data_IF_730173051081
#
_entry.id   IF_730173051081
#
_cell.length_a   1.000
_cell.length_b   1.000
_cell.length_c   1.000
_cell.angle_alpha   90.00
_cell.angle_beta   90.00
_cell.angle_gamma   90.00
#
_symmetry.space_group_name_H-M   'P 1'
#
loop_
_entity.id
_entity.type
_entity.pdbx_description
1 polymer ?
#
# COMPACT_ATOMS: atom_id res chain seq x y z
N UNK A 1 -8.79 14.95 -13.33
CA UNK A 1 -7.73 15.64 -12.46
C UNK A 1 -7.91 16.15 -10.97
N UNK A 2 -9.29 15.85 -11.11
CA UNK A 2 -9.63 15.49 -9.47
C UNK A 2 -9.00 14.21 -8.69
N UNK A 3 -9.07 13.24 -9.38
CA UNK A 3 -8.53 11.52 -8.65
C UNK A 3 -7.75 11.93 -8.63
N UNK A 4 -6.57 12.37 -9.56
CA UNK A 4 -5.11 12.23 -9.41
C UNK A 4 -4.53 13.31 -8.28
N UNK A 5 -5.37 14.64 -8.13
CA UNK A 5 -5.19 15.12 -7.04
C UNK A 5 -5.26 14.42 -5.15
N UNK A 6 -6.19 13.62 -5.44
CA UNK A 6 -6.90 13.40 -4.63
C UNK A 6 -5.98 11.79 -3.94
N UNK A 7 -5.38 11.16 -4.87
CA UNK A 7 -4.08 10.21 -4.63
C UNK A 7 -3.08 10.78 -4.58
N UNK A 8 -2.46 12.13 -4.74
CA UNK A 8 -1.38 12.90 -4.41
C UNK A 8 -1.79 13.11 -2.75
N UNK A 9 -2.75 13.78 -2.91
CA UNK A 9 -3.07 14.28 -1.55
C UNK A 9 -2.88 12.95 -0.37
N UNK A 10 -3.97 12.22 -1.00
CA UNK A 10 -3.68 10.51 0.17
C UNK A 10 -2.49 9.83 0.48
N UNK A 11 -1.53 10.46 -0.42
CA UNK A 11 -0.04 10.06 -0.12
C UNK A 11 0.43 10.75 0.19
N UNK A 12 0.38 12.31 -0.07
CA UNK A 12 1.04 12.85 2.00
C UNK A 12 0.46 12.62 3.11
N UNK A 13 -1.14 12.59 2.96
CA UNK A 13 -1.13 11.95 4.17
C UNK A 13 -0.86 10.57 4.91
N UNK A 14 -0.48 10.13 4.18
CA UNK A 14 0.24 8.43 4.39
C UNK A 14 1.94 8.67 4.95
N UNK A 15 2.52 9.28 4.02
CA UNK A 15 3.54 10.01 4.86
C UNK A 15 3.79 10.41 6.42
N UNK A 16 2.55 11.36 6.24
CA UNK A 16 2.33 11.69 7.70
C UNK A 16 2.17 10.88 8.97
N UNK A 17 1.31 9.91 8.22
CA UNK A 17 1.42 8.47 9.28
C UNK A 17 2.26 7.36 9.56
N UNK A 18 2.89 7.53 7.98
CA UNK A 18 4.31 6.95 8.47
C UNK A 18 5.12 7.10 9.45
N UNK A 19 5.47 8.11 9.47
CA UNK A 19 6.64 8.65 11.03
C UNK A 19 5.75 8.11 12.25
N UNK A 20 4.34 8.45 12.76
CA UNK A 20 3.90 8.15 13.49
C UNK A 20 4.29 6.16 13.83
N UNK A 21 3.41 5.54 12.63
CA UNK A 21 3.38 4.26 13.20
C UNK A 21 5.43 3.60 13.06
N UNK A 22 5.96 4.15 12.62
CA UNK A 22 7.47 4.17 12.68
C UNK A 22 8.06 4.24 13.79
N UNK A 23 7.58 5.24 14.60
CA UNK A 23 8.34 5.82 15.54
C UNK A 23 7.80 4.18 16.77
N UNK A 24 6.74 3.46 16.96
CA UNK A 24 6.03 2.97 17.94
C UNK A 24 6.90 1.55 17.20
N UNK A 25 7.23 1.17 16.54
CA UNK A 25 7.96 -0.37 16.07
C UNK A 25 9.33 -0.17 17.23
N UNK A 26 8.70 -1.65 17.64
CA UNK A 26 9.87 -2.14 19.37
C UNK A 26 10.20 -3.04 18.30
N UNK A 27 10.36 -3.51 17.53
CA UNK A 27 11.06 -4.73 16.66
C UNK A 27 11.89 -4.18 15.70
N UNK A 28 13.56 -4.41 16.00
CA UNK A 28 14.49 -3.61 15.23
C UNK A 28 14.66 -4.60 13.23
N UNK A 29 14.22 -5.47 13.80
CA UNK A 29 13.85 -6.32 12.46
C UNK A 29 12.67 -5.65 11.56
N UNK A 30 11.65 -5.62 12.02
CA UNK A 30 10.09 -5.04 11.66
C UNK A 30 11.24 -3.86 11.17
N UNK A 31 11.53 -2.88 11.79
CA UNK A 31 11.69 -1.80 11.62
C UNK A 31 12.57 -1.59 10.60
N UNK A 32 13.86 -2.49 10.50
CA UNK A 32 14.48 -2.62 9.04
C UNK A 32 14.15 -2.66 7.74
N UNK A 33 12.92 -3.72 7.96
CA UNK A 33 12.17 -3.99 6.95
C UNK A 33 11.09 -2.64 6.09
N UNK A 34 10.53 -2.38 7.40
CA UNK A 34 9.40 -1.29 7.03
C UNK A 34 10.18 0.62 6.40
N UNK A 35 11.80 0.32 6.92
CA UNK A 35 12.38 1.43 6.40
C UNK A 35 13.00 0.83 4.95
N UNK A 36 13.17 0.11 4.36
CA UNK A 36 13.96 -0.35 2.93
C UNK A 36 12.11 -0.44 2.24
N UNK A 37 11.39 -0.96 2.76
CA UNK A 37 10.09 -0.45 2.18
C UNK A 37 9.81 0.93 1.58
N UNK A 38 9.71 1.88 2.78
CA UNK A 38 9.32 3.26 2.89
C UNK A 38 10.15 3.85 1.76
N UNK A 39 11.79 3.54 1.84
CA UNK A 39 12.46 4.04 1.08
C UNK A 39 12.19 3.71 -0.56
N UNK A 40 12.13 2.21 -0.60
CA UNK A 40 11.14 1.73 -2.19
C UNK A 40 10.03 2.92 -2.46
N UNK A 41 9.10 2.71 -1.89
CA UNK A 41 7.85 3.24 -1.89
C UNK A 41 7.87 4.79 -2.14
N UNK A 42 8.62 5.48 -1.38
CA UNK A 42 8.55 6.71 -1.17
C UNK A 42 9.56 7.92 -2.59
N UNK A 43 10.83 6.45 -3.02
CA UNK A 43 11.38 6.71 -3.96
C UNK A 43 11.06 6.55 -5.06
N UNK A 44 10.10 6.24 -5.64
CA UNK A 44 9.20 5.52 -6.27
C UNK A 44 9.30 6.63 -7.45
N UNK A 45 9.73 6.81 -8.85
CA UNK A 45 8.57 7.93 -9.81
C UNK A 45 7.24 7.19 -10.69
N UNK A 46 6.99 8.28 -10.08
CA UNK A 46 4.91 7.89 -10.48
C UNK A 46 4.64 8.78 -10.99
N UNK A 47 3.79 8.59 -12.61
CA UNK A 47 3.13 9.18 -13.34
C UNK A 47 1.90 8.49 -13.61
N UNK A 48 0.98 9.56 -13.31
CA UNK A 48 -0.27 9.23 -13.91
C UNK A 48 -1.54 8.45 -12.54
N UNK A 49 -2.51 8.09 -13.24
CA UNK A 49 -3.31 7.45 -11.65
C UNK A 49 -3.01 6.16 -11.23
N UNK A 50 -2.91 5.11 -12.41
CA UNK A 50 -2.70 4.20 -12.47
C UNK A 50 -1.18 3.56 -11.26
N UNK A 51 -0.35 4.37 -11.46
CA UNK A 51 0.89 4.24 -10.57
C UNK A 51 0.97 4.89 -9.21
N UNK A 52 0.04 6.07 -9.90
CA UNK A 52 -0.46 6.46 -7.94
C UNK A 52 -1.11 5.77 -7.02
N UNK A 53 -2.13 5.34 -7.74
CA UNK A 53 -2.83 4.05 -7.00
C UNK A 53 -2.00 2.90 -6.42
N UNK A 54 -1.29 2.68 -7.30
CA UNK A 54 -0.08 1.21 -7.04
C UNK A 54 0.45 1.25 -5.46
N UNK A 55 0.91 2.78 -6.03
CA UNK A 55 1.39 3.54 -4.64
C UNK A 55 0.86 3.27 -3.48
N UNK A 56 -0.40 3.90 -3.89
CA UNK A 56 -0.81 4.34 -2.37
C UNK A 56 -1.37 3.23 -1.73
N UNK A 57 -1.57 1.86 -2.85
CA UNK A 57 -2.07 0.82 -1.96
C UNK A 57 -0.94 0.04 -1.19
N UNK A 58 0.55 0.43 -1.80
CA UNK A 58 1.10 -0.32 -1.39
C UNK A 58 1.51 0.82 0.29
N UNK A 59 1.39 1.79 0.01
CA UNK A 59 1.11 2.47 1.42
C UNK A 59 0.43 2.21 2.70
N UNK A 60 -1.06 2.06 1.79
CA UNK A 60 -1.78 1.46 2.85
C UNK A 60 -1.43 0.34 3.47
N UNK A 61 -1.06 -0.62 3.24
CA UNK A 61 -0.65 -2.03 3.07
C UNK A 61 0.23 -1.86 4.34
N UNK A 62 1.67 -1.17 3.84
CA UNK A 62 2.33 -0.97 4.65
C UNK A 62 1.99 -0.76 5.89
N UNK A 63 1.79 0.16 5.83
CA UNK A 63 1.33 1.34 7.34
C UNK A 63 0.21 0.65 8.33
N UNK A 64 -0.43 0.02 7.66
CA UNK A 64 -1.29 -1.58 8.32
C UNK A 64 -0.71 -2.12 8.97
N UNK A 65 -0.11 -2.86 8.39
CA UNK A 65 1.02 -3.22 9.20
C UNK A 65 2.29 -3.43 10.09
N UNK A 66 2.77 -2.23 9.61
CA UNK A 66 3.31 -1.57 10.44
C UNK A 66 2.51 -0.75 11.82
N UNK A 67 1.47 -0.61 12.10
CA UNK A 67 0.12 -0.37 12.72
C UNK A 67 0.08 -1.47 13.75
N UNK A 68 0.43 -2.74 13.43
CA UNK A 68 -0.05 -3.70 13.99
C UNK A 68 1.79 -4.53 14.37
N UNK A 69 2.63 -3.91 13.79
CA UNK A 69 4.07 -4.56 14.55
C UNK A 69 4.33 -5.84 13.78
N UNK A 70 3.75 -6.30 12.71
CA UNK A 70 4.02 -7.27 12.31
C UNK A 70 4.01 -7.38 10.60
N UNK A 71 5.51 -6.97 9.59
CA UNK A 71 5.17 -7.27 8.68
C UNK A 71 5.37 -8.98 7.81
N UNK A 72 4.27 -9.15 6.81
CA UNK A 72 3.91 -10.43 6.37
C UNK A 72 3.90 -10.14 4.32
N UNK A 73 3.62 -11.39 4.14
CA UNK A 73 3.21 -11.73 2.57
C UNK A 73 4.69 -10.82 1.97
N UNK A 74 4.48 -9.81 1.26
CA UNK A 74 5.54 -9.19 0.09
C UNK A 74 6.30 -8.47 1.44
N UNK A 75 5.97 -7.89 2.24
CA UNK A 75 6.24 -6.99 3.33
C UNK A 75 7.67 -7.70 4.20
N UNK A 76 7.63 -8.83 4.46
CA UNK A 76 8.34 -10.18 4.57
C UNK A 76 9.68 -9.95 5.03
N UNK A 77 9.99 -9.92 3.06
CA UNK A 77 11.31 -9.90 3.03
C UNK A 77 11.65 -8.29 1.94
N UNK A 78 12.66 -8.12 2.00
CA UNK A 78 12.96 -6.82 1.74
C UNK A 78 12.87 -6.60 0.29
N UNK A 79 12.59 -5.37 -0.31
CA UNK A 79 12.08 -5.12 -1.74
C UNK A 79 13.44 -5.65 -2.45
N UNK A 80 12.83 -5.56 -3.51
CA UNK A 80 13.44 -5.65 -5.20
C UNK A 80 14.43 -4.56 -5.28
N UNK A 81 15.91 -4.47 -5.12
CA UNK A 81 16.16 -3.28 -5.93
C UNK A 81 16.20 -2.83 -7.13
N UNK A 82 16.14 -1.83 -8.14
CA UNK A 82 16.48 -1.42 -9.63
C UNK A 82 14.76 -1.54 -10.04
N UNK A 83 14.12 -2.32 -9.65
CA UNK A 83 12.53 -2.32 -9.90
C UNK A 83 11.80 -1.58 -9.63
N UNK A 84 10.55 -1.81 -10.79
CA UNK A 84 9.56 -1.12 -10.29
C UNK A 84 8.22 -1.38 -9.27
N UNK A 85 7.46 -1.28 -8.52
CA UNK A 85 6.70 -2.11 -7.70
C UNK A 85 5.72 -2.46 -8.93
N UNK A 86 5.54 -3.96 -8.18
CA UNK A 86 4.50 -5.32 -9.10
C UNK A 86 3.41 -3.87 -9.16
N UNK A 87 2.60 -4.94 -9.38
CA UNK A 87 1.11 -4.51 -9.74
C UNK A 87 0.40 -5.04 -8.07
N UNK A 88 -0.65 -4.17 -7.60
CA UNK A 88 -0.89 -4.78 -6.18
C UNK A 88 -1.94 -5.63 -6.58
N UNK A 89 -2.59 -5.54 -8.08
CA UNK A 89 -3.52 -6.88 -8.05
C UNK A 89 -2.32 -8.25 -7.97
N UNK A 90 -1.28 -7.63 -8.35
CA UNK A 90 -0.84 -9.41 -8.29
C UNK A 90 -0.28 -9.83 -7.36
N UNK A 91 -0.59 -9.04 -6.40
CA UNK A 91 0.49 -9.37 -4.97
C UNK A 91 -0.68 -8.97 -3.93
N UNK A 92 -2.15 -8.50 -3.92
CA UNK A 92 -2.89 -8.49 -2.80
C UNK A 92 -4.28 -8.55 -3.24
N UNK A 93 -4.87 -8.85 -4.49
CA UNK A 93 -6.27 -9.20 -5.04
C UNK A 93 -6.84 -10.44 -4.38
N UNK A 94 -5.70 -11.35 -3.30
CA UNK A 94 -6.10 -12.74 -2.63
C UNK A 94 -7.32 -11.87 -1.81
N UNK A 95 -7.55 -10.63 -1.62
CA UNK A 95 -8.36 -10.52 -0.29
C UNK A 95 -9.73 -9.32 -1.02
N UNK A 96 -9.71 -9.48 -2.23
CA UNK A 96 -10.95 -8.43 -2.37
C UNK A 96 -12.09 -8.98 -3.31
N UNK A 97 -12.38 -10.22 -3.25
CA UNK A 97 -13.76 -10.91 -3.81
C UNK A 97 -15.42 -10.66 -2.82
N UNK A 98 -15.15 -9.89 -1.74
CA UNK A 98 -16.25 -9.66 -1.20
C UNK A 98 -16.70 -8.29 -1.07
N UNK A 99 -16.22 -7.29 -1.20
CA UNK A 99 -16.67 -5.76 -2.06
C UNK A 99 -17.49 -5.30 -3.49
N UNK A 100 -17.42 -6.51 -4.18
CA UNK A 100 -18.28 -6.26 -5.25
C UNK A 100 -19.82 -6.55 -5.43
N UNK A 101 -20.45 -6.65 -4.30
CA UNK A 101 -22.10 -7.09 -4.16
C UNK A 101 -22.93 -5.99 -3.57
N UNK A 102 -22.11 -4.94 -3.44
CA UNK A 102 -23.26 -3.78 -2.75
C UNK A 102 -23.84 -2.97 -3.97
N UNK A 103 -23.18 -2.60 -4.96
CA UNK A 103 -23.63 -2.06 -6.47
C UNK A 103 -24.77 -2.49 -7.32
N UNK A 104 -25.05 -3.62 -6.93
CA UNK A 104 -26.05 -4.34 -8.52
C UNK A 104 -26.97 -5.26 -7.98
N UNK A 105 -28.01 -4.41 -7.90
CA UNK A 105 -29.30 -4.78 -7.59
C UNK A 105 -30.21 -5.83 -8.89
N UNK A 106 -29.45 -5.88 -9.82
CA UNK A 106 -30.28 -6.95 -11.13
C UNK A 106 -30.13 -8.46 -10.73
N UNK A 107 -28.84 -9.02 -9.73
CA UNK A 107 -29.05 -9.95 -9.53
C UNK A 107 -29.56 -10.46 -9.10
N UNK A 108 -30.78 -10.59 -8.76
CA UNK A 108 -32.20 -11.36 -8.16
C UNK A 108 -33.13 -12.07 -8.82
N UNK A 109 -32.73 -12.98 -10.05
CA UNK A 109 -33.61 -13.62 -10.79
C UNK A 109 -33.00 -15.13 -11.68
N UNK A 110 -33.46 -15.93 -11.22
CA UNK A 110 -33.63 -16.71 -11.99
C UNK A 110 -32.49 -18.06 -10.92
#
# INVERSE_FOLDING_TARGET
>A
MDLEKRLDLDYFNFISVSHEYYSKITDENVKQLADKWLVKILGQKVDGIREKRNRNTFMMQLLTQMHSGELTGIFAEPPEEGRSLPSTKQVFDEMSDEEEAIDNPERAVF
#
